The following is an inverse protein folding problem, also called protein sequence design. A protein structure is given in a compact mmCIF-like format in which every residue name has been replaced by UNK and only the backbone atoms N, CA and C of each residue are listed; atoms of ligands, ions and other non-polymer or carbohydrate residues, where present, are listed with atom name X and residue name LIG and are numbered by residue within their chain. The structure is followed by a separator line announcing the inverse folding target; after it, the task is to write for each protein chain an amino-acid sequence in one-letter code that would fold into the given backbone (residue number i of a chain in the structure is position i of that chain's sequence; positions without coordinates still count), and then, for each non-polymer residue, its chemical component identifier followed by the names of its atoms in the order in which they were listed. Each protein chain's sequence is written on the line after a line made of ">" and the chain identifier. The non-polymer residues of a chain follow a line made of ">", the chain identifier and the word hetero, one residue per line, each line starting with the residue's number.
data_IF_647328014432
#
_entry.id   IF_647328014432
#
_cell.length_a   1.000
_cell.length_b   1.000
_cell.length_c   1.000
_cell.angle_alpha   90.00
_cell.angle_beta   90.00
_cell.angle_gamma   90.00
#
_symmetry.space_group_name_H-M   'P 1'
#
loop_
_entity.id
_entity.type
_entity.pdbx_description
1 polymer ?
#
# COMPACT_ATOMS: atom_id res chain seq x y z
N UNK A 1 16.58 0.37 11.23
CA UNK A 1 15.81 1.27 11.22
C UNK A 1 16.07 2.86 10.74
N UNK A 2 16.79 3.17 9.99
CA UNK A 2 16.87 4.32 9.22
C UNK A 2 15.97 4.75 9.43
N UNK A 3 14.91 4.56 8.65
CA UNK A 3 13.43 4.80 8.03
C UNK A 3 12.58 4.83 8.85
N UNK A 4 12.63 4.71 10.45
CA UNK A 4 11.77 4.37 11.49
C UNK A 4 11.99 5.83 12.43
N UNK A 5 13.40 6.09 11.91
CA UNK A 5 13.91 7.30 12.86
C UNK A 5 13.45 8.34 12.12
N UNK A 6 13.84 8.13 10.53
CA UNK A 6 13.64 9.80 10.08
C UNK A 6 12.13 10.19 10.10
N UNK A 7 11.03 8.91 10.20
CA UNK A 7 9.51 9.17 10.14
C UNK A 7 9.26 10.00 11.26
N UNK A 8 9.72 9.81 12.43
CA UNK A 8 9.78 10.38 13.67
C UNK A 8 10.36 11.85 13.45
N UNK A 9 11.67 12.02 12.88
CA UNK A 9 11.66 13.42 12.58
C UNK A 9 10.76 14.45 11.27
N UNK A 10 10.52 13.59 10.52
CA UNK A 10 9.55 14.63 9.68
C UNK A 10 8.22 14.45 9.97
N UNK A 11 7.71 14.01 11.10
CA UNK A 11 6.34 14.40 12.15
C UNK A 11 5.60 13.21 11.78
N UNK A 12 5.63 12.35 11.31
CA UNK A 12 4.88 11.34 11.03
C UNK A 12 4.28 10.55 12.41
N UNK A 13 3.42 9.74 12.57
CA UNK A 13 3.08 9.22 13.92
C UNK A 13 3.07 7.62 13.72
N UNK A 14 4.41 7.00 14.84
CA UNK A 14 4.04 5.08 14.63
C UNK A 14 2.95 5.03 15.26
N UNK A 15 2.06 4.49 14.77
CA UNK A 15 0.69 4.43 15.74
C UNK A 15 0.97 2.63 16.17
N UNK A 16 1.93 1.87 15.67
CA UNK A 16 2.17 0.18 16.32
C UNK A 16 3.78 -0.21 15.53
N UNK A 17 4.51 -1.01 16.22
CA UNK A 17 5.65 -1.39 16.16
C UNK A 17 6.60 -0.36 15.42
N UNK A 18 7.36 -0.71 14.83
CA UNK A 18 8.79 0.03 14.33
C UNK A 18 9.90 -0.29 15.17
N UNK A 19 9.74 -1.30 16.31
CA UNK A 19 11.03 -1.37 16.89
C UNK A 19 11.19 -2.86 17.18
N UNK A 20 12.47 -3.66 17.70
CA UNK A 20 13.08 -4.47 17.82
C UNK A 20 11.67 -5.50 19.08
N UNK A 21 11.50 -6.57 18.78
CA UNK A 21 10.61 -7.52 19.46
C UNK A 21 11.52 -7.57 20.70
N UNK A 22 11.07 -7.37 21.73
CA UNK A 22 11.92 -7.56 23.06
C UNK A 22 12.06 -9.07 23.53
N UNK A 23 11.35 -9.68 23.24
CA UNK A 23 11.53 -11.41 23.49
C UNK A 23 12.63 -12.09 22.25
N UNK A 24 12.99 -11.21 21.39
CA UNK A 24 13.93 -11.83 20.12
C UNK A 24 15.20 -11.60 20.25
N UNK A 25 16.14 -12.24 21.07
CA UNK A 25 17.22 -11.33 21.43
C UNK A 25 18.20 -11.39 20.19
N UNK A 26 18.33 -12.35 19.39
CA UNK A 26 19.01 -12.64 18.12
C UNK A 26 18.25 -12.84 16.65
N UNK A 27 19.02 -12.70 15.77
CA UNK A 27 18.80 -12.64 14.73
C UNK A 27 18.17 -11.04 14.07
N UNK A 28 17.47 -10.81 12.87
CA UNK A 28 17.55 -9.38 12.36
C UNK A 28 15.67 -8.88 12.74
N UNK A 29 14.86 -9.15 13.27
CA UNK A 29 13.68 -8.88 13.62
C UNK A 29 13.65 -7.31 14.19
N UNK A 30 12.29 -7.34 13.30
CA UNK A 30 11.64 -5.93 13.49
C UNK A 30 10.05 -6.04 13.61
N UNK A 31 9.42 -5.83 14.19
CA UNK A 31 7.98 -5.54 14.11
C UNK A 31 6.99 -4.88 13.37
N UNK A 32 5.91 -5.44 12.93
CA UNK A 32 5.29 -4.81 12.11
C UNK A 32 5.16 -3.80 11.98
N UNK A 33 5.05 -2.33 11.72
CA UNK A 33 4.66 -0.81 12.20
C UNK A 33 3.73 -0.35 10.88
N UNK A 34 2.73 0.57 11.38
CA UNK A 34 2.02 1.15 10.90
C UNK A 34 2.31 2.22 11.40
N UNK A 35 2.21 3.51 9.97
CA UNK A 35 2.52 5.08 10.38
C UNK A 35 1.50 5.47 9.85
N UNK A 36 0.85 6.46 10.36
CA UNK A 36 -0.24 7.44 10.09
C UNK A 36 0.26 8.99 10.04
N UNK A 37 -0.57 10.12 9.88
CA UNK A 37 -0.13 11.46 9.27
C UNK A 37 0.89 11.86 8.37
N UNK A 38 0.90 10.87 7.55
CA UNK A 38 1.68 10.67 6.69
C UNK A 38 1.56 12.11 5.40
N UNK A 39 2.31 12.81 5.06
CA UNK A 39 2.73 13.99 4.05
C UNK A 39 3.04 13.02 3.10
N UNK A 40 2.88 13.53 1.85
CA UNK A 40 3.15 12.68 0.52
C UNK A 40 4.90 13.27 -0.35
N UNK A 41 4.97 14.71 0.67
CA UNK A 41 6.35 14.73 0.68
C UNK A 41 7.11 13.99 1.51
N UNK A 42 7.11 13.65 2.53
CA UNK A 42 7.86 12.50 3.18
C UNK A 42 8.71 11.32 2.85
N UNK A 43 10.07 11.52 2.98
CA UNK A 43 10.43 9.74 2.85
C UNK A 43 9.99 8.62 2.45
N UNK A 44 9.30 8.19 4.09
CA UNK A 44 8.76 7.35 4.45
C UNK A 44 7.39 6.72 3.12
N UNK A 45 6.66 7.95 2.91
CA UNK A 45 5.82 7.39 1.81
C UNK A 45 6.43 7.62 0.07
N UNK A 46 7.58 7.88 -0.39
CA UNK A 46 8.23 7.89 -1.55
C UNK A 46 8.70 6.58 -1.83
N UNK A 47 9.93 6.16 -1.05
CA UNK A 47 10.76 5.21 -0.94
C UNK A 47 10.32 3.54 -0.64
N UNK A 48 10.47 2.98 -1.36
CA UNK A 48 10.44 1.53 -0.72
C UNK A 48 11.11 1.44 0.31
N UNK A 49 10.58 0.96 1.50
CA UNK A 49 10.93 0.57 3.04
C UNK A 49 11.91 -1.22 2.75
N UNK A 50 11.08 -2.29 1.77
CA UNK A 50 11.30 -3.55 2.05
C UNK A 50 11.38 -4.26 3.35
N UNK A 51 10.57 -3.46 4.22
CA UNK A 51 9.98 -4.47 5.74
C UNK A 51 8.83 -4.45 6.12
N UNK A 52 8.32 -4.86 7.09
CA UNK A 52 7.44 -4.50 7.10
C UNK A 52 6.68 -3.16 7.94
N UNK A 53 6.58 -2.81 7.33
CA UNK A 53 6.04 -1.04 7.13
C UNK A 53 4.81 -0.90 6.10
N UNK A 54 3.69 -0.54 7.33
CA UNK A 54 2.75 0.11 5.92
C UNK A 54 2.44 1.49 6.37
N UNK A 55 2.20 2.39 5.23
CA UNK A 55 1.95 3.90 5.54
C UNK A 55 0.61 3.74 5.80
N UNK A 56 -0.59 4.93 5.92
CA UNK A 56 -1.83 4.80 5.68
C UNK A 56 -1.79 6.03 5.74
N UNK A 57 -3.09 7.10 4.53
CA UNK A 57 -3.79 8.70 4.28
C UNK A 57 -4.80 8.01 3.69
N UNK A 58 -5.87 9.16 4.32
CA UNK A 58 -6.95 9.10 3.81
C UNK A 58 -7.24 9.85 3.01
N UNK A 59 -8.30 9.57 1.50
CA UNK A 59 -8.65 10.83 0.93
C UNK A 59 -10.67 10.50 1.09
N UNK A 60 -10.96 11.77 0.19
CA UNK A 60 -12.45 11.68 0.56
C UNK A 60 -13.37 11.94 -1.05
N UNK A 61 -12.70 11.86 -2.40
CA UNK A 61 -12.75 11.47 -3.64
C UNK A 61 -12.14 10.59 -4.43
N UNK A 62 -12.73 9.63 -5.45
CA UNK A 62 -11.96 9.04 -6.05
C UNK A 62 -10.97 9.54 -7.10
N UNK A 63 -10.80 10.63 -7.94
CA UNK A 63 -9.55 11.56 -7.93
C UNK A 63 -8.70 11.64 -7.27
N UNK A 64 -8.75 11.98 -5.73
CA UNK A 64 -8.14 12.34 -4.90
C UNK A 64 -6.89 10.58 -4.42
N UNK A 65 -7.94 9.32 -4.36
CA UNK A 65 -6.92 8.62 -4.20
C UNK A 65 -6.13 8.31 -5.56
N UNK A 66 -7.01 8.62 -6.36
CA UNK A 66 -5.71 8.24 -7.94
C UNK A 66 -4.55 8.98 -7.94
N UNK A 67 -4.88 10.10 -7.97
CA UNK A 67 -3.60 11.21 -7.55
C UNK A 67 -2.66 10.34 -6.24
N UNK A 68 -3.46 10.40 -5.23
CA UNK A 68 -2.45 9.81 -4.47
C UNK A 68 -1.38 8.37 -4.72
N UNK A 69 -2.27 7.68 -5.46
CA UNK A 69 -1.40 6.24 -5.98
C UNK A 69 -0.68 6.38 -6.92
N UNK A 70 -0.98 7.02 -7.36
CA UNK A 70 -0.30 7.50 -9.10
C UNK A 70 1.24 8.30 -8.59
N UNK A 71 0.94 8.76 -7.61
CA UNK A 71 2.05 9.71 -7.16
C UNK A 71 2.93 9.51 -6.27
N UNK A 72 4.17 8.28 -7.49
CA UNK A 72 5.06 8.04 -7.22
C UNK A 72 6.05 7.53 -7.88
N UNK A 73 7.35 7.38 -8.42
CA UNK A 73 8.46 6.71 -9.63
C UNK A 73 8.39 5.41 -9.87
N UNK A 74 7.75 4.19 -9.40
CA UNK A 74 7.33 3.26 -9.63
C UNK A 74 5.61 2.67 -9.86
N UNK A 75 5.84 1.61 -10.35
CA UNK A 75 4.37 0.93 -11.55
C UNK A 75 4.28 0.01 -11.26
N UNK A 76 5.05 -0.90 -9.97
CA UNK A 76 4.50 -2.56 -10.24
C UNK A 76 3.44 -3.37 -9.98
N UNK A 77 2.51 -2.79 -9.13
CA UNK A 77 1.33 -3.25 -8.70
C UNK A 77 0.44 -2.43 -7.77
N UNK A 78 -0.81 -2.78 -7.45
CA UNK A 78 -1.65 -1.51 -7.52
C UNK A 78 -2.82 -2.29 -7.00
N UNK A 79 -3.88 -1.87 -5.73
CA UNK A 79 -5.10 -2.82 -5.45
C UNK A 79 -6.02 -1.69 -5.24
N UNK A 80 -7.47 -2.00 -5.84
CA UNK A 80 -8.60 -1.66 -5.47
C UNK A 80 -9.83 -2.62 -4.37
N UNK A 81 -10.12 -1.68 -3.74
CA UNK A 81 -10.79 -2.77 -3.18
C UNK A 81 -12.33 -1.85 -2.34
N UNK A 82 -13.01 -1.87 -3.36
CA UNK A 82 -14.64 -1.51 -3.25
C UNK A 82 -15.89 -2.73 -3.58
N UNK A 83 -17.07 -2.28 -2.99
CA UNK A 83 -18.54 -2.90 -3.52
C UNK A 83 -18.87 -2.42 -4.56
N UNK A 84 -18.85 -1.25 -4.81
CA UNK A 84 -19.02 -1.04 -6.21
C UNK A 84 -18.32 -1.17 -7.10
N UNK A 85 -18.39 -2.03 -8.41
CA UNK A 85 -17.64 -2.70 -9.42
C UNK A 85 -17.28 -1.59 -10.37
N UNK A 86 -18.30 -0.60 -11.03
CA UNK A 86 -18.12 0.28 -11.99
C UNK A 86 -16.93 1.46 -11.08
N UNK A 87 -16.65 1.43 -10.16
CA UNK A 87 -15.79 2.19 -9.56
C UNK A 87 -14.17 1.39 -9.70
N UNK A 88 -14.74 0.08 -9.33
CA UNK A 88 -13.42 -0.83 -9.37
C UNK A 88 -13.06 -0.56 -11.16
N UNK A 89 -13.94 -1.05 -11.98
CA UNK A 89 -13.76 -0.89 -13.53
C UNK A 89 -13.03 0.26 -14.05
N UNK A 90 -13.74 1.59 -13.25
CA UNK A 90 -12.76 2.84 -13.34
C UNK A 90 -11.31 2.81 -12.92
N UNK A 91 -11.40 3.05 -11.51
CA UNK A 91 -10.13 3.22 -10.73
C UNK A 91 -8.62 2.20 -11.66
N UNK A 92 -8.73 0.95 -11.85
CA UNK A 92 -8.41 -0.41 -12.84
C UNK A 92 -7.85 0.64 -14.06
N UNK A 93 -8.37 0.72 -14.77
CA UNK A 93 -8.20 2.13 -15.85
C UNK A 93 -6.88 3.05 -15.42
N UNK A 94 -7.05 3.47 -14.27
CA UNK A 94 -6.51 4.97 -14.38
C UNK A 94 -4.79 4.32 -13.23
N UNK A 95 -4.90 3.25 -12.80
CA UNK A 95 -3.53 3.19 -11.91
C UNK A 95 -2.49 2.89 -13.06
N UNK A 96 -1.12 3.85 -12.58
CA UNK A 96 -0.09 3.78 -13.47
C UNK A 96 0.75 2.24 -13.09
N UNK A 97 0.16 1.17 -13.32
CA UNK A 97 1.08 -0.13 -12.34
C UNK A 97 0.26 -1.03 -13.68
N UNK A 98 1.62 -1.78 -13.82
CA UNK A 98 1.76 -3.54 -14.65
C UNK A 98 0.53 -4.01 -14.43
N UNK A 99 0.12 -4.53 -13.00
CA UNK A 99 -0.76 -5.28 -12.17
C UNK A 99 -2.30 -4.92 -11.07
N UNK A 100 -3.26 -4.43 -11.41
CA UNK A 100 -3.95 -4.30 -10.52
C UNK A 100 -4.86 -5.39 -10.42
N UNK A 101 -4.88 -5.32 -8.96
CA UNK A 101 -6.15 -6.84 -8.18
C UNK A 101 -7.34 -5.68 -7.73
N UNK A 102 -8.05 -6.32 -7.88
CA UNK A 102 -10.02 -6.11 -7.60
C UNK A 102 -10.41 -6.86 -6.35
N UNK A 103 -10.51 -5.92 -5.44
CA UNK A 103 -10.85 -6.93 -4.05
C UNK A 103 -10.17 -7.89 -3.33
N UNK A 104 -8.48 -7.87 -3.63
CA UNK A 104 -7.77 -8.81 -3.31
C UNK A 104 -6.33 -7.58 -2.85
N UNK A 105 -4.99 -8.44 -2.56
CA UNK A 105 -3.74 -8.18 -2.84
C UNK A 105 -3.10 -9.18 -2.60
N UNK A 106 -1.74 -9.33 -3.54
CA UNK A 106 -0.70 -10.65 -3.73
C UNK A 106 -1.30 -11.87 -4.24
N UNK A 107 -2.91 -11.63 -4.31
CA UNK A 107 -3.26 -13.00 -5.04
C UNK A 107 -2.61 -13.22 -6.39
N UNK A 108 -2.09 -14.09 -6.97
CA UNK A 108 -1.48 -14.66 -8.46
C UNK A 108 -1.99 -15.83 -8.54
N UNK A 109 -3.01 -16.05 -9.30
CA UNK A 109 -3.37 -17.54 -9.80
C UNK A 109 -2.65 -17.50 -11.58
N UNK A 110 -1.74 -18.89 -10.92
CA UNK A 110 -1.11 -19.34 -12.11
C UNK A 110 -1.54 -19.90 -12.95
N UNK A 111 -2.41 -19.84 -13.64
CA UNK A 111 -3.26 -20.13 -14.66
C UNK A 111 -4.34 -19.40 -15.29
N UNK A 112 -3.69 -19.22 -16.70
CA UNK A 112 -4.75 -18.65 -17.69
C UNK A 112 -5.49 -17.74 -17.69
N UNK A 113 -6.02 -16.59 -18.17
CA UNK A 113 -6.60 -15.30 -18.39
C UNK A 113 -6.07 -14.22 -17.25
N UNK A 114 -5.80 -13.33 -17.80
CA UNK A 114 -5.25 -12.10 -16.66
C UNK A 114 -6.34 -10.80 -16.59
N UNK A 115 -7.78 -11.46 -16.34
CA UNK A 115 -8.85 -10.55 -15.97
C UNK A 115 -9.75 -11.50 -15.10
N UNK A 116 -9.38 -11.27 -13.58
CA UNK A 116 -10.60 -11.24 -13.11
C UNK A 116 -12.14 -10.88 -13.10
N UNK A 117 -12.83 -10.70 -13.74
CA UNK A 117 -14.03 -10.75 -14.63
C UNK A 117 -14.49 -11.35 -13.26
N UNK A 118 -14.99 -11.02 -12.38
CA UNK A 118 -16.20 -11.27 -11.74
C UNK A 118 -17.75 -11.56 -11.99
N UNK A 119 -17.94 -12.50 -13.15
CA UNK A 119 -19.25 -13.41 -13.14
C UNK A 119 -19.77 -13.51 -12.44
N UNK A 120 -21.17 -12.83 -12.71
CA UNK A 120 -21.86 -13.08 -11.62
C UNK A 120 -22.33 -14.63 -11.97
N UNK A 121 -21.97 -15.53 -10.45
CA UNK A 121 -23.23 -16.53 -10.43
C UNK A 121 -23.94 -16.73 -9.63
N UNK A 122 -25.39 -16.97 -10.18
CA UNK A 122 -26.59 -17.42 -10.00
C UNK A 122 -27.08 -16.49 -8.61
#
# INVERSE_FOLDING_TARGET
>A
MKFISTTKDEGATILYGGERPRHLKKGYYIEPAIITDVKTSMQIWKEEVFGPVLCVKTFKTEDEAIELANDTQYGLAAAVLSQDLERCERMTKTFQAGIVWVNCSQFLEMGGKGFLHFEKGV
#
